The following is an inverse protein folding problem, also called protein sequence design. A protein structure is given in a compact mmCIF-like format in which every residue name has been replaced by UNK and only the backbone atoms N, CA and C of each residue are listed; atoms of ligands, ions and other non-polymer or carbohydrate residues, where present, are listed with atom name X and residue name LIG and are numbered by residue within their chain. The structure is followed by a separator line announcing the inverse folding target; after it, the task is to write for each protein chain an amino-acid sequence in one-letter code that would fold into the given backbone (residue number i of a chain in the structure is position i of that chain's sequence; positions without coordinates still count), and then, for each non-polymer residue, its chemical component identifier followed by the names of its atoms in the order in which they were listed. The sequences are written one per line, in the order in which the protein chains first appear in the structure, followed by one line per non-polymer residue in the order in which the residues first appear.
data_IF_338438864097
#
_entry.id   IF_338438864097
#
_cell.length_a   1.000
_cell.length_b   1.000
_cell.length_c   1.000
_cell.angle_alpha   90.00
_cell.angle_beta   90.00
_cell.angle_gamma   90.00
#
_symmetry.space_group_name_H-M   'P 1'
#
loop_
_entity.id
_entity.type
_entity.pdbx_description
1 polymer ?
#
# COMPACT_ATOMS: atom_id res chain seq x y z
N UNK A 1 65.08 13.30 45.97
CA UNK A 1 63.00 12.55 46.44
C UNK A 1 62.65 12.31 44.90
N UNK A 2 62.51 11.01 44.47
CA UNK A 2 61.83 11.04 42.93
C UNK A 2 60.31 11.18 43.33
N UNK A 3 59.69 12.07 42.93
CA UNK A 3 57.88 12.15 42.63
C UNK A 3 57.40 10.81 41.80
N UNK A 4 57.10 9.77 42.72
CA UNK A 4 56.31 8.51 42.24
C UNK A 4 55.04 9.04 42.07
N UNK A 5 54.72 8.50 41.15
CA UNK A 5 53.56 8.62 40.28
C UNK A 5 52.08 7.85 40.76
N UNK A 6 51.02 8.42 40.99
CA UNK A 6 49.56 7.88 41.10
C UNK A 6 49.39 6.54 40.35
N UNK A 7 50.11 6.22 39.23
CA UNK A 7 50.18 4.82 38.68
C UNK A 7 50.99 3.65 39.72
N UNK A 8 52.11 4.47 40.20
CA UNK A 8 52.83 3.14 40.59
C UNK A 8 52.18 2.71 42.27
N UNK A 9 51.42 3.93 42.71
CA UNK A 9 50.27 2.99 43.52
C UNK A 9 49.43 2.47 43.61
N UNK A 10 48.51 2.58 42.17
CA UNK A 10 47.62 1.88 41.98
C UNK A 10 48.03 0.42 41.52
N UNK A 11 49.14 0.33 40.82
CA UNK A 11 49.54 -0.95 40.23
C UNK A 11 50.23 -2.04 41.85
N UNK A 12 50.68 -1.37 42.54
CA UNK A 12 51.07 -1.72 44.13
C UNK A 12 49.46 -2.34 44.75
N UNK A 13 48.55 -1.32 44.72
CA UNK A 13 47.35 -2.25 45.05
C UNK A 13 46.45 -3.28 44.84
N UNK A 14 46.95 -3.34 42.97
CA UNK A 14 46.21 -4.46 42.68
C UNK A 14 46.94 -5.51 42.95
N UNK A 15 48.60 -5.81 42.30
CA UNK A 15 49.67 -6.64 42.86
C UNK A 15 49.30 -7.47 44.18
N UNK A 16 49.31 -6.92 45.41
CA UNK A 16 48.55 -7.38 46.62
C UNK A 16 47.62 -7.56 46.84
N UNK A 17 46.17 -7.02 46.13
CA UNK A 17 44.65 -7.41 46.37
C UNK A 17 44.98 -9.07 45.41
N UNK A 18 45.90 -9.32 44.47
CA UNK A 18 46.42 -10.47 43.95
C UNK A 18 46.51 -11.60 44.59
N UNK A 19 47.66 -10.88 45.69
CA UNK A 19 48.08 -11.92 46.45
C UNK A 19 49.40 -12.09 45.55
N UNK A 20 50.01 -11.49 44.56
CA UNK A 20 51.48 -11.62 44.12
C UNK A 20 52.51 -10.77 44.66
N UNK A 21 52.09 -10.55 45.63
CA UNK A 21 53.23 -9.46 46.47
C UNK A 21 52.71 -9.11 47.96
N UNK A 22 53.60 -9.65 48.57
CA UNK A 22 53.20 -8.97 50.05
C UNK A 22 53.68 -7.52 50.94
N UNK A 23 52.31 -7.48 51.53
CA UNK A 23 52.15 -6.06 52.17
C UNK A 23 54.13 -5.80 52.80
N UNK A 24 54.84 -6.61 53.26
CA UNK A 24 55.79 -6.58 54.11
C UNK A 24 56.82 -5.94 53.58
N UNK A 25 57.27 -6.40 51.75
CA UNK A 25 58.18 -6.47 50.70
C UNK A 25 57.81 -5.10 50.31
N UNK A 26 56.87 -3.88 50.85
CA UNK A 26 56.56 -1.94 50.25
C UNK A 26 58.16 -1.89 51.41
N UNK A 27 59.17 -1.58 51.20
CA UNK A 27 60.00 -0.83 51.41
C UNK A 27 59.78 0.50 52.37
N UNK A 28 59.23 1.21 51.87
CA UNK A 28 58.60 2.52 52.16
C UNK A 28 57.00 2.62 53.04
N UNK A 29 57.38 2.91 54.50
CA UNK A 29 56.12 2.65 55.37
C UNK A 29 54.86 3.77 55.17
N UNK A 30 55.27 4.50 54.54
CA UNK A 30 53.99 5.96 54.01
C UNK A 30 53.33 4.87 52.98
N UNK A 31 53.54 4.74 51.91
CA UNK A 31 53.11 3.26 50.81
C UNK A 31 52.33 2.66 51.49
N UNK A 32 53.16 1.45 52.09
CA UNK A 32 52.86 0.16 52.93
C UNK A 32 51.20 0.64 53.87
N UNK A 33 51.37 1.71 54.52
CA UNK A 33 50.15 2.30 55.09
C UNK A 33 49.15 2.56 54.18
N UNK A 34 49.27 3.40 53.24
CA UNK A 34 48.48 4.08 51.97
C UNK A 34 47.86 2.54 51.11
N UNK A 35 48.16 1.60 51.26
CA UNK A 35 48.23 0.27 50.60
C UNK A 35 47.09 -0.46 51.46
N UNK A 36 47.94 -0.57 52.50
CA UNK A 36 47.57 -1.04 53.62
C UNK A 36 45.39 -0.92 54.17
N UNK A 37 45.31 0.81 53.79
CA UNK A 37 44.38 1.49 54.17
C UNK A 37 43.09 1.13 52.87
N UNK A 38 44.16 0.87 51.36
CA UNK A 38 42.88 1.10 50.39
C UNK A 38 42.49 -0.05 50.00
N UNK A 39 43.54 -1.31 50.45
CA UNK A 39 42.44 -2.83 50.93
C UNK A 39 41.84 -2.92 51.92
N UNK A 40 41.79 -2.21 52.74
CA UNK A 40 40.57 -2.16 53.96
C UNK A 40 39.27 -1.76 53.53
N UNK A 41 39.99 -0.70 52.50
CA UNK A 41 38.40 0.60 52.44
C UNK A 41 37.73 -0.53 51.04
N UNK A 42 38.34 -1.33 50.10
CA UNK A 42 37.94 -2.22 49.40
C UNK A 42 37.13 -3.19 49.28
N UNK A 43 37.61 -4.06 51.25
CA UNK A 43 37.17 -5.21 51.80
C UNK A 43 35.69 -4.74 52.45
N UNK A 44 35.37 -3.43 52.73
CA UNK A 44 34.01 -2.90 52.94
C UNK A 44 33.16 -3.26 51.35
N UNK A 45 32.45 -4.44 51.52
CA UNK A 45 31.12 -4.54 50.34
C UNK A 45 30.63 -2.62 49.95
N UNK A 46 31.20 -2.66 48.95
CA UNK A 46 30.62 -1.41 48.41
C UNK A 46 29.03 -1.80 48.25
N UNK A 47 28.30 -0.87 49.27
CA UNK A 47 27.09 -0.53 49.76
C UNK A 47 25.84 -0.17 48.51
N UNK A 48 25.94 -1.37 47.46
CA UNK A 48 25.36 -0.23 45.84
C UNK A 48 24.00 0.06 46.23
N UNK A 49 23.56 1.21 45.39
CA UNK A 49 22.21 1.86 45.99
C UNK A 49 21.25 0.36 45.80
N UNK A 50 20.20 0.35 47.39
CA UNK A 50 19.31 -0.46 47.34
C UNK A 50 18.54 -0.81 45.51
N UNK A 51 18.25 -1.96 45.06
CA UNK A 51 16.92 -2.34 44.05
C UNK A 51 16.32 -1.52 44.05
N UNK A 52 15.60 -0.40 45.09
CA UNK A 52 14.31 0.49 44.80
C UNK A 52 14.85 1.53 44.30
N UNK A 53 16.28 2.25 44.76
CA UNK A 53 17.10 3.16 44.53
C UNK A 53 17.52 3.15 42.63
N UNK A 54 18.08 2.13 42.43
CA UNK A 54 18.44 1.39 41.30
C UNK A 54 17.34 1.68 39.93
N UNK A 55 15.84 1.04 40.82
CA UNK A 55 15.04 1.33 39.79
C UNK A 55 14.35 2.47 39.79
N UNK A 56 14.63 3.18 40.41
CA UNK A 56 14.13 4.88 40.54
C UNK A 56 15.25 5.74 39.57
N UNK A 57 16.57 5.18 39.70
CA UNK A 57 17.71 6.15 39.33
C UNK A 57 17.12 5.25 37.64
N UNK A 58 17.26 4.29 37.45
CA UNK A 58 16.36 3.38 35.90
C UNK A 58 15.13 3.77 35.70
N UNK A 59 15.03 4.57 35.68
CA UNK A 59 13.35 5.07 35.31
C UNK A 59 13.70 6.60 35.21
N UNK A 60 14.12 7.53 35.89
CA UNK A 60 14.90 9.09 35.74
C UNK A 60 15.48 9.02 34.65
N UNK A 61 17.00 8.23 34.05
CA UNK A 61 17.22 7.66 32.93
C UNK A 61 16.78 8.04 32.19
N UNK A 62 15.94 6.43 31.51
CA UNK A 62 14.83 5.93 30.88
C UNK A 62 14.09 6.92 30.81
N UNK A 63 13.59 8.64 31.03
CA UNK A 63 12.96 8.85 30.98
C UNK A 63 13.67 9.97 30.05
N UNK A 64 14.68 10.86 30.37
CA UNK A 64 15.72 11.35 29.98
C UNK A 64 15.88 11.00 28.61
N UNK A 65 16.32 9.53 28.40
CA UNK A 65 16.60 8.93 27.58
C UNK A 65 15.49 8.61 26.45
N UNK A 66 14.10 8.95 26.77
CA UNK A 66 13.24 8.58 25.61
C UNK A 66 13.23 9.89 24.33
N UNK A 67 14.58 9.41 23.52
CA UNK A 67 14.06 10.53 22.50
C UNK A 67 12.97 10.89 21.84
N UNK A 68 12.08 12.30 21.51
CA UNK A 68 11.01 11.88 21.28
C UNK A 68 10.94 11.30 19.83
N UNK A 69 9.78 11.29 18.89
CA UNK A 69 9.76 10.27 17.88
C UNK A 69 10.54 11.42 16.96
N UNK A 70 11.50 11.10 16.58
CA UNK A 70 12.14 11.76 15.45
C UNK A 70 11.05 12.09 14.29
N UNK A 71 10.97 13.45 14.33
CA UNK A 71 10.13 14.24 13.53
C UNK A 71 10.72 13.50 11.92
N UNK A 72 9.91 13.46 10.85
CA UNK A 72 10.26 13.32 9.29
C UNK A 72 11.49 14.32 8.96
N UNK A 73 11.35 15.77 9.79
CA UNK A 73 12.64 16.69 9.32
C UNK A 73 13.93 15.89 9.78
N UNK A 74 13.86 14.93 10.53
CA UNK A 74 15.21 14.64 11.24
C UNK A 74 15.50 13.68 10.70
N UNK A 75 14.89 12.77 10.04
CA UNK A 75 15.17 11.78 9.49
C UNK A 75 15.87 12.35 8.08
N UNK A 76 14.75 13.33 7.15
CA UNK A 76 15.50 13.62 6.21
C UNK A 76 16.79 14.45 6.65
N UNK A 77 17.45 14.75 7.76
CA UNK A 77 18.03 15.54 7.88
C UNK A 77 19.34 14.83 8.11
N UNK A 78 18.59 13.93 8.59
CA UNK A 78 20.51 12.45 8.91
C UNK A 78 20.76 12.06 7.31
N UNK A 79 19.59 11.82 6.58
CA UNK A 79 20.10 11.41 5.31
C UNK A 79 20.71 11.71 4.92
N UNK A 80 20.38 13.58 4.39
CA UNK A 80 21.10 14.52 3.86
C UNK A 80 22.69 14.44 4.51
N UNK A 81 22.70 14.64 5.61
CA UNK A 81 24.23 14.55 6.33
C UNK A 81 24.66 13.04 6.15
N UNK A 82 24.45 12.30 6.13
CA UNK A 82 25.11 11.22 5.29
C UNK A 82 25.80 11.33 3.93
N UNK A 83 24.79 12.08 3.21
CA UNK A 83 24.81 12.86 1.78
C UNK A 83 25.87 13.47 1.32
N UNK A 84 25.85 14.32 2.42
CA UNK A 84 27.04 15.81 2.36
C UNK A 84 28.49 15.43 2.63
N UNK A 85 28.49 13.81 3.38
CA UNK A 85 30.15 13.70 3.00
C UNK A 85 31.07 13.29 2.02
N UNK A 86 31.64 13.44 2.01
CA UNK A 86 32.53 13.50 -0.18
C UNK A 86 33.05 11.67 0.51
N UNK A 87 32.42 11.05 0.22
CA UNK A 87 32.55 9.43 0.20
C UNK A 87 32.47 8.91 -1.49
N UNK A 88 33.46 8.04 -1.79
CA UNK A 88 33.40 7.83 -3.33
C UNK A 88 31.59 7.34 -3.73
N UNK A 89 31.53 7.72 -5.23
CA UNK A 89 30.87 7.55 -5.42
C UNK A 89 29.84 6.19 -5.44
N UNK A 90 30.87 4.83 -5.02
CA UNK A 90 30.40 3.38 -5.45
C UNK A 90 29.99 3.24 -3.63
N UNK A 91 30.69 3.65 -3.38
CA UNK A 91 30.14 3.41 -1.69
C UNK A 91 28.49 4.08 -1.86
N UNK A 92 28.07 5.22 -2.25
CA UNK A 92 26.68 5.95 -1.98
C UNK A 92 25.67 4.91 -3.20
N UNK A 93 26.41 4.24 -4.04
CA UNK A 93 25.36 3.53 -5.27
C UNK A 93 25.01 2.04 -4.23
N UNK A 94 26.22 1.85 -3.46
CA UNK A 94 26.46 0.60 -2.91
C UNK A 94 24.80 0.95 -1.21
N UNK A 95 25.51 1.42 -0.67
CA UNK A 95 24.51 2.10 0.29
C UNK A 95 22.74 2.24 0.02
N UNK A 96 22.58 3.11 -1.13
CA UNK A 96 21.47 3.64 -1.67
C UNK A 96 21.11 1.32 -2.30
N UNK A 97 21.80 0.88 -3.02
CA UNK A 97 21.38 -0.38 -3.33
C UNK A 97 21.01 -1.25 -2.02
N UNK A 98 21.51 -1.05 -0.93
CA UNK A 98 21.35 -2.38 0.25
C UNK A 98 20.26 -2.08 1.20
N UNK A 99 20.23 -0.21 0.53
CA UNK A 99 18.91 0.46 1.16
C UNK A 99 17.04 0.00 0.68
N UNK A 100 17.72 -0.08 -1.11
CA UNK A 100 16.24 -0.25 -1.49
C UNK A 100 16.12 -2.33 -1.38
N UNK A 101 17.24 -3.49 -1.52
CA UNK A 101 17.12 -4.96 -0.75
C UNK A 101 16.64 -4.90 0.91
N UNK A 102 17.12 -3.96 1.34
CA UNK A 102 16.41 -3.92 3.09
C UNK A 102 15.21 -3.70 3.04
N UNK A 103 15.00 -3.04 2.22
CA UNK A 103 13.25 -2.05 2.36
C UNK A 103 12.62 -3.46 1.37
N UNK A 104 12.95 -3.69 0.04
CA UNK A 104 12.33 -4.97 -0.36
C UNK A 104 11.96 -6.27 -0.02
N UNK A 105 13.26 -6.42 0.96
CA UNK A 105 13.04 -8.13 1.72
C UNK A 105 12.19 -7.84 2.96
N UNK A 106 12.01 -6.81 3.16
CA UNK A 106 11.07 -6.73 4.94
C UNK A 106 10.30 -6.63 4.66
N UNK A 107 9.49 -6.58 3.14
CA UNK A 107 7.84 -6.56 2.98
C UNK A 107 7.98 -7.61 2.46
N UNK A 108 8.55 -8.36 1.95
CA UNK A 108 7.50 -9.87 1.44
C UNK A 108 7.25 -10.94 2.61
N UNK A 109 7.42 -10.88 3.62
CA UNK A 109 6.99 -11.70 4.48
C UNK A 109 5.87 -11.47 5.24
N UNK A 110 4.48 -10.47 4.96
CA UNK A 110 3.81 -10.24 5.22
C UNK A 110 2.57 -10.18 4.14
N UNK A 111 2.74 -10.25 2.82
CA UNK A 111 1.81 -9.66 2.26
C UNK A 111 0.81 -10.93 1.58
N UNK A 112 -0.03 -11.27 2.49
CA UNK A 112 -0.76 -12.20 1.88
C UNK A 112 -2.63 -12.09 2.48
N UNK A 113 -2.87 -10.74 2.91
CA UNK A 113 -3.84 -10.01 2.77
C UNK A 113 -4.59 -8.63 2.96
N UNK A 114 -3.21 -7.77 2.63
CA UNK A 114 -4.29 -6.46 3.18
C UNK A 114 -4.64 -5.65 1.67
N UNK A 115 -5.69 -5.22 2.44
CA UNK A 115 -6.75 -4.34 1.53
C UNK A 115 -6.60 -2.98 1.31
N UNK A 116 -6.92 -2.05 0.75
CA UNK A 116 -6.41 -1.01 0.37
C UNK A 116 -5.92 0.36 1.23
N UNK A 117 -6.23 -0.02 2.35
CA UNK A 117 -5.78 0.84 3.69
C UNK A 117 -4.04 0.32 4.18
N UNK A 118 -3.49 -0.86 3.89
CA UNK A 118 -2.36 -0.98 4.54
C UNK A 118 -0.96 -0.32 4.37
N UNK A 119 -0.35 0.84 4.63
CA UNK A 119 0.65 1.18 4.19
C UNK A 119 2.00 0.58 3.39
N UNK A 120 1.52 -0.57 3.05
CA UNK A 120 2.52 -1.53 2.26
C UNK A 120 1.85 -1.83 0.99
N UNK A 121 0.56 -1.33 0.56
CA UNK A 121 0.15 -0.99 -0.42
C UNK A 121 0.30 0.32 -1.50
N UNK A 122 0.85 1.25 -0.78
CA UNK A 122 1.35 2.51 -1.72
C UNK A 122 2.92 2.11 -2.44
N UNK A 123 3.77 0.95 -1.27
CA UNK A 123 4.81 0.62 -1.87
C UNK A 123 4.55 -0.81 -2.94
N UNK A 124 3.77 -1.11 -2.75
CA UNK A 124 3.36 -2.40 -3.99
C UNK A 124 3.13 -1.21 -5.44
N UNK A 125 2.39 -0.39 -5.25
CA UNK A 125 1.61 0.42 -6.50
C UNK A 125 3.47 1.06 -6.68
N UNK A 126 4.10 1.43 -5.90
CA UNK A 126 5.22 2.19 -6.28
C UNK A 126 6.12 1.50 -7.23
N UNK A 127 6.11 -0.08 -6.65
CA UNK A 127 7.24 -0.94 -7.41
C UNK A 127 6.47 -1.15 -9.22
N UNK A 128 5.21 -1.40 -8.64
CA UNK A 128 4.67 -2.11 -10.52
C UNK A 128 5.22 -0.62 -10.66
N UNK A 129 5.38 0.73 -10.74
CA UNK A 129 5.31 1.98 -11.72
C UNK A 129 6.96 1.79 -11.60
N UNK A 130 8.03 1.76 -10.72
CA UNK A 130 9.53 0.90 -11.30
C UNK A 130 9.49 0.00 -12.64
N UNK A 131 8.67 -0.92 -12.21
CA UNK A 131 9.01 -1.86 -13.12
C UNK A 131 8.55 -1.45 -14.33
N UNK A 132 7.72 -0.58 -14.82
CA UNK A 132 6.89 -0.21 -15.64
C UNK A 132 7.99 1.06 -16.57
N UNK A 133 8.43 1.76 -15.28
CA UNK A 133 9.45 2.72 -15.95
C UNK A 133 11.25 2.23 -16.18
N UNK A 134 11.18 0.63 -16.15
CA UNK A 134 12.24 0.05 -16.44
C UNK A 134 11.76 -0.77 -17.79
N UNK A 135 10.56 -1.08 -18.19
CA UNK A 135 10.54 -1.74 -19.33
C UNK A 135 10.73 -0.85 -20.54
N UNK A 136 11.53 -1.22 -21.37
CA UNK A 136 11.97 -0.70 -22.27
C UNK A 136 11.55 -0.99 -23.63
N UNK A 137 10.63 -1.83 -24.06
CA UNK A 137 10.17 -2.03 -24.72
C UNK A 137 8.97 -2.17 -24.85
N UNK A 138 7.72 -2.29 -26.08
CA UNK A 138 6.49 -2.17 -25.84
C UNK A 138 6.10 -3.81 -25.29
N UNK A 139 6.36 -4.39 -25.93
CA UNK A 139 6.27 -5.75 -25.06
C UNK A 139 6.46 -5.68 -23.90
N UNK A 140 7.29 -5.68 -23.23
CA UNK A 140 7.43 -5.75 -21.81
C UNK A 140 6.85 -4.88 -21.00
N UNK A 141 6.65 -3.36 -21.77
CA UNK A 141 5.34 -2.65 -20.92
C UNK A 141 4.29 -3.82 -21.11
N UNK A 142 4.12 -4.12 -22.54
CA UNK A 142 2.57 -5.07 -22.38
C UNK A 142 2.20 -6.00 -21.06
N UNK A 143 3.86 -6.89 -21.17
CA UNK A 143 4.15 -7.79 -20.07
C UNK A 143 3.74 -7.01 -18.45
N UNK A 144 4.28 -6.15 -18.52
CA UNK A 144 3.94 -5.09 -17.20
C UNK A 144 2.77 -4.62 -16.52
N UNK A 145 1.79 -4.99 -17.78
CA UNK A 145 0.45 -3.86 -17.96
C UNK A 145 -0.38 -5.17 -17.59
N UNK A 146 -0.44 -5.85 -18.22
CA UNK A 146 -1.02 -7.53 -17.94
C UNK A 146 -1.13 -7.80 -16.45
N UNK A 147 0.27 -7.56 -16.00
CA UNK A 147 0.93 -8.24 -14.77
C UNK A 147 0.30 -7.19 -13.64
N UNK A 148 0.08 -6.34 -14.28
CA UNK A 148 -1.02 -5.40 -13.13
C UNK A 148 -2.41 -5.25 -12.96
N UNK A 149 -3.15 -5.74 -14.50
CA UNK A 149 -4.86 -6.30 -14.46
C UNK A 149 -4.59 -7.42 -14.23
N UNK A 150 -3.94 -8.85 -13.30
CA UNK A 150 -4.09 -9.31 -13.05
C UNK A 150 -4.36 -9.44 -11.67
N UNK A 151 -3.25 -8.07 -11.13
CA UNK A 151 -3.79 -8.44 -10.18
C UNK A 151 -4.50 -7.16 -9.13
N UNK A 152 -5.64 -6.67 -10.07
CA UNK A 152 -6.12 -5.66 -10.15
C UNK A 152 -7.50 -6.54 -9.80
N UNK A 153 -7.31 -7.27 -10.79
CA UNK A 153 -8.90 -8.44 -11.19
C UNK A 153 -8.90 -9.27 -9.27
N UNK A 154 -7.89 -9.96 -9.14
CA UNK A 154 -7.28 -10.59 -7.85
C UNK A 154 -7.76 -10.21 -6.38
N UNK A 155 -7.69 -8.60 -6.64
CA UNK A 155 -8.01 -7.80 -5.68
C UNK A 155 -9.27 -7.31 -5.77
N UNK A 156 -9.81 -7.27 -6.63
CA UNK A 156 -11.66 -6.94 -6.97
C UNK A 156 -12.03 -8.12 -6.44
N UNK A 157 -11.93 -9.64 -6.74
CA UNK A 157 -11.87 -10.79 -6.41
C UNK A 157 -12.07 -10.85 -4.67
N UNK A 158 -11.15 -10.19 -3.90
CA UNK A 158 -11.12 -10.40 -2.48
C UNK A 158 -11.84 -9.53 -2.23
N UNK A 159 -11.73 -7.97 -2.61
CA UNK A 159 -13.05 -7.13 -1.97
C UNK A 159 -14.11 -7.82 -2.43
N UNK A 160 -14.96 -7.85 -3.22
CA UNK A 160 -16.12 -8.47 -3.63
C UNK A 160 -16.57 -9.58 -2.21
N UNK A 161 -15.63 -10.21 -2.43
CA UNK A 161 -15.89 -11.58 -1.01
C UNK A 161 -16.01 -10.94 0.44
N UNK A 162 -15.56 -9.67 0.58
CA UNK A 162 -15.13 -8.68 2.26
C UNK A 162 -16.42 -8.08 2.40
N UNK A 163 -17.19 -7.57 1.06
CA UNK A 163 -18.54 -6.33 0.68
C UNK A 163 -18.02 -4.64 0.66
N UNK A 164 -16.61 -4.82 0.07
CA UNK A 164 -16.08 -3.62 -0.23
C UNK A 164 -16.54 -3.41 -1.56
N UNK A 165 -17.75 -2.82 -1.69
CA UNK A 165 -18.33 -2.40 -3.24
C UNK A 165 -17.57 -1.60 -3.65
N UNK A 166 -17.63 -0.60 -2.97
CA UNK A 166 -16.73 0.77 -3.83
C UNK A 166 -15.49 0.39 -4.23
N UNK A 167 -14.91 -0.30 -3.40
CA UNK A 167 -13.01 -0.94 -3.90
C UNK A 167 -13.76 -1.83 -4.86
N UNK A 168 -14.10 -2.72 -5.18
CA UNK A 168 -14.52 -3.80 -6.02
C UNK A 168 -14.54 -3.10 -7.32
N UNK A 169 -15.38 -1.72 -7.40
CA UNK A 169 -15.85 -1.13 -8.61
C UNK A 169 -14.27 -0.08 -8.89
N UNK A 170 -13.52 0.58 -8.08
CA UNK A 170 -12.46 0.60 -8.62
C UNK A 170 -11.41 -0.57 -9.18
N UNK A 171 -10.83 -1.41 -8.38
CA UNK A 171 -10.35 -2.25 -8.75
C UNK A 171 -10.70 -3.09 -10.42
N UNK A 172 -12.02 -3.29 -10.36
CA UNK A 172 -12.62 -3.55 -11.89
C UNK A 172 -12.19 -2.52 -12.54
N UNK A 173 -12.03 -1.34 -12.59
CA UNK A 173 -11.99 -0.17 -13.64
C UNK A 173 -10.63 -0.15 -13.84
N UNK A 174 -9.73 -0.31 -12.87
CA UNK A 174 -8.18 0.06 -13.07
C UNK A 174 -7.76 -1.20 -13.77
N UNK A 175 -8.24 -2.82 -13.69
CA UNK A 175 -8.52 -3.76 -14.45
C UNK A 175 -8.13 -3.55 -15.85
N UNK A 176 -9.44 -2.65 -16.20
CA UNK A 176 -9.71 -2.62 -17.64
C UNK A 176 -9.13 -1.59 -18.43
N UNK A 177 -8.22 -0.44 -17.41
CA UNK A 177 -7.60 0.78 -17.98
C UNK A 177 -6.03 -0.11 -18.10
N UNK A 178 -5.45 -1.14 -17.58
CA UNK A 178 -3.86 -1.56 -17.05
C UNK A 178 -4.28 -2.38 -18.78
N UNK A 179 -5.37 -3.05 -18.80
CA UNK A 179 -5.52 -4.23 -19.94
C UNK A 179 -5.81 -3.45 -21.29
N UNK A 180 -6.16 -2.48 -21.19
CA UNK A 180 -6.45 -1.47 -22.97
C UNK A 180 -5.03 -0.69 -22.62
N UNK A 181 -4.12 -0.50 -21.58
CA UNK A 181 -2.65 0.23 -22.09
C UNK A 181 -1.84 -1.21 -22.87
N UNK A 182 -1.91 -2.52 -22.12
CA UNK A 182 -1.27 -3.58 -22.73
C UNK A 182 -1.54 -3.97 -23.86
N UNK A 183 -3.05 -3.92 -24.42
CA UNK A 183 -3.13 -4.55 -25.81
C UNK A 183 -2.71 -2.71 -26.51
N UNK A 184 -2.70 -1.68 -26.75
CA UNK A 184 -2.48 -0.51 -26.82
C UNK A 184 -0.70 -0.14 -27.05
N UNK A 185 0.13 -0.62 -26.14
CA UNK A 185 1.57 -1.34 -26.29
C UNK A 185 1.57 -2.39 -27.82
N UNK A 186 0.53 -3.64 -27.47
CA UNK A 186 1.13 -4.85 -28.59
C UNK A 186 0.98 -3.86 -29.96
N UNK A 187 -0.63 -3.24 -30.01
CA UNK A 187 -0.78 -2.87 -31.47
C UNK A 187 0.01 -1.76 -31.84
N UNK A 188 0.95 -1.45 -31.38
CA UNK A 188 1.82 -0.50 -32.12
C UNK A 188 3.14 -1.04 -32.78
N UNK A 189 3.37 -2.64 -31.74
CA UNK A 189 4.41 -3.33 -32.45
C UNK A 189 3.76 -4.65 -33.38
N UNK A 190 2.53 -5.21 -33.50
CA UNK A 190 1.94 -6.10 -34.00
C UNK A 190 1.91 -6.18 -35.53
N UNK A 191 1.85 -5.02 -35.75
CA UNK A 191 2.17 -4.77 -37.68
C UNK A 191 3.95 -4.75 -38.17
N UNK A 192 4.88 -4.73 -37.39
CA UNK A 192 6.12 -4.80 -37.68
C UNK A 192 7.17 -5.80 -36.88
N UNK A 193 6.13 -6.55 -36.05
CA UNK A 193 6.91 -7.62 -35.49
C UNK A 193 6.30 -9.00 -35.25
N UNK A 194 5.85 -10.22 -36.35
CA UNK A 194 4.82 -11.13 -36.32
C UNK A 194 5.25 -12.12 -35.46
N UNK A 195 6.68 -12.06 -34.13
CA UNK A 195 6.51 -12.70 -32.93
C UNK A 195 5.59 -11.99 -31.69
N UNK A 196 5.13 -10.78 -32.14
CA UNK A 196 3.85 -10.11 -31.60
C UNK A 196 2.59 -10.86 -31.55
N UNK A 197 2.27 -12.07 -32.79
CA UNK A 197 1.13 -12.10 -32.90
C UNK A 197 0.47 -13.24 -32.04
N UNK A 198 2.16 -14.30 -31.18
CA UNK A 198 2.34 -15.04 -30.23
C UNK A 198 1.65 -14.77 -28.79
N UNK A 199 2.17 -13.20 -28.80
CA UNK A 199 1.96 -12.59 -27.53
C UNK A 199 0.67 -11.65 -27.29
N UNK A 200 -0.04 -11.67 -28.47
CA UNK A 200 -1.63 -11.03 -28.69
C UNK A 200 -2.18 -12.65 -28.45
N UNK A 201 -2.23 -13.26 -28.94
CA UNK A 201 -2.97 -14.85 -29.13
C UNK A 201 -2.46 -14.96 -27.42
N UNK A 202 -1.66 -15.16 -26.33
CA UNK A 202 -0.76 -15.21 -25.00
C UNK A 202 -1.76 -14.47 -24.25
N UNK A 203 -1.73 -12.90 -24.11
CA UNK A 203 -2.56 -11.83 -23.99
C UNK A 203 -4.34 -12.36 -24.06
N UNK A 204 -4.82 -12.70 -25.37
CA UNK A 204 -5.91 -13.22 -25.17
C UNK A 204 -6.70 -14.24 -24.29
N UNK A 205 -5.98 -15.29 -24.53
CA UNK A 205 -6.09 -16.90 -23.65
C UNK A 205 -6.09 -16.00 -22.10
N UNK A 206 -5.06 -15.21 -21.59
CA UNK A 206 -5.06 -14.86 -20.51
C UNK A 206 -6.20 -13.76 -19.91
N UNK A 207 -7.10 -13.25 -21.17
CA UNK A 207 -7.85 -12.47 -20.85
C UNK A 207 -9.24 -13.23 -20.44
N UNK A 208 -9.37 -14.55 -21.35
CA UNK A 208 -10.16 -15.87 -21.36
C UNK A 208 -10.35 -16.23 -19.82
N UNK A 209 -9.38 -16.64 -19.35
CA UNK A 209 -9.13 -16.95 -17.82
C UNK A 209 -9.45 -16.06 -17.18
N UNK A 210 -9.23 -15.10 -17.14
CA UNK A 210 -9.94 -13.63 -15.93
C UNK A 210 -11.37 -13.84 -16.48
N UNK A 211 -11.87 -13.71 -17.21
CA UNK A 211 -13.30 -13.58 -17.54
C UNK A 211 -13.86 -15.03 -17.22
N UNK A 212 -13.37 -16.30 -16.97
CA UNK A 212 -13.40 -17.22 -16.05
C UNK A 212 -13.83 -16.98 -15.21
N UNK A 213 -12.55 -16.75 -14.32
CA UNK A 213 -12.24 -16.29 -12.44
C UNK A 213 -13.13 -15.09 -12.39
N UNK A 214 -14.05 -13.85 -13.28
CA UNK A 214 -14.72 -12.79 -12.84
C UNK A 214 -15.80 -13.85 -12.81
N UNK A 215 -16.49 -13.88 -13.68
CA UNK A 215 -18.04 -15.30 -13.79
C UNK A 215 -18.04 -16.28 -12.58
N UNK A 216 -17.01 -17.00 -12.41
CA UNK A 216 -16.90 -17.73 -11.39
C UNK A 216 -17.33 -17.08 -9.78
N UNK A 217 -16.69 -15.88 -9.76
CA UNK A 217 -16.85 -14.67 -8.23
C UNK A 217 -18.11 -14.52 -8.31
N UNK A 218 -18.82 -14.11 -9.46
CA UNK A 218 -20.13 -13.19 -9.80
C UNK A 218 -21.45 -13.90 -9.36
N UNK A 219 -20.68 -14.82 -9.69
CA UNK A 219 -22.05 -16.30 -9.67
C UNK A 219 -21.84 -16.34 -8.46
N UNK A 220 -21.10 -16.27 -7.52
CA UNK A 220 -21.01 -16.43 -5.93
C UNK A 220 -21.52 -15.94 -5.08
N UNK A 221 -21.13 -14.46 -5.93
CA UNK A 221 -21.88 -12.99 -5.07
C UNK A 221 -23.63 -13.25 -4.92
N UNK A 222 -23.95 -13.86 -6.49
CA UNK A 222 -24.81 -12.93 -6.72
C UNK A 222 -26.23 -13.73 -6.04
N UNK A 223 -25.76 -14.46 -4.84
CA UNK A 223 -26.92 -15.26 -4.42
C UNK A 223 -27.48 -14.06 -2.82
N UNK A 224 -26.40 -13.35 -2.84
CA UNK A 224 -26.43 -12.72 -1.34
C UNK A 224 -26.25 -10.70 -2.12
N UNK A 225 -28.02 -10.43 -1.34
CA UNK A 225 -28.02 -9.09 -2.05
C UNK A 225 -27.40 -7.74 -1.18
N UNK A 226 -26.53 -8.49 -0.23
CA UNK A 226 -25.12 -7.54 0.20
C UNK A 226 -24.04 -7.37 -0.17
N UNK A 227 -23.97 -8.04 -1.79
CA UNK A 227 -22.75 -8.32 -2.64
C UNK A 227 -23.31 -7.97 -3.97
N UNK A 228 -25.00 -7.70 -4.45
CA UNK A 228 -25.07 -7.78 -5.79
C UNK A 228 -24.19 -6.57 -6.30
N UNK A 229 -23.85 -5.33 -5.92
CA UNK A 229 -23.19 -3.99 -6.33
C UNK A 229 -22.23 -4.79 -6.89
N UNK A 230 -21.13 -5.63 -5.95
CA UNK A 230 -19.47 -6.13 -6.10
C UNK A 230 -19.81 -7.12 -7.50
N UNK A 231 -20.96 -7.91 -7.24
CA UNK A 231 -21.33 -8.71 -8.27
C UNK A 231 -21.66 -8.44 -9.88
N UNK A 232 -22.39 -7.23 -10.10
CA UNK A 232 -22.45 -6.50 -11.25
C UNK A 232 -21.32 -5.92 -11.44
N UNK A 233 -20.43 -5.45 -10.85
CA UNK A 233 -18.90 -5.05 -11.14
C UNK A 233 -17.81 -5.88 -11.82
N UNK A 234 -17.82 -6.96 -11.57
CA UNK A 234 -17.35 -8.44 -12.31
C UNK A 234 -17.90 -9.61 -13.02
N UNK A 235 -19.61 -8.72 -12.99
CA UNK A 235 -19.96 -9.58 -14.41
C UNK A 235 -19.94 -8.39 -15.68
N UNK A 236 -20.11 -7.34 -15.56
CA UNK A 236 -19.22 -6.45 -16.93
C UNK A 236 -18.22 -6.88 -16.96
N UNK A 237 -16.41 -7.43 -16.81
CA UNK A 237 -15.44 -8.24 -16.67
C UNK A 237 -16.42 -9.51 -17.74
N UNK A 238 -17.05 -10.46 -17.35
CA UNK A 238 -17.49 -11.80 -17.54
C UNK A 238 -17.95 -11.72 -19.08
N UNK A 239 -18.68 -10.23 -19.38
CA UNK A 239 -19.85 -10.41 -20.45
C UNK A 239 -19.29 -9.95 -21.57
N UNK A 240 -18.32 -9.14 -21.57
CA UNK A 240 -17.52 -8.51 -23.07
C UNK A 240 -17.16 -9.60 -24.41
N UNK A 241 -17.99 -9.71 -24.91
CA UNK A 241 -17.16 -10.48 -26.47
C UNK A 241 -17.93 -10.12 -27.68
N UNK A 242 -17.43 -8.83 -27.76
CA UNK A 242 -18.04 -8.27 -29.53
C UNK A 242 -16.71 -8.00 -30.52
N UNK A 243 -16.85 -9.40 -30.92
CA UNK A 243 -15.64 -8.78 -32.06
C UNK A 243 -15.80 -7.96 -32.86
N UNK A 244 -14.85 -6.83 -33.25
CA UNK A 244 -14.85 -5.90 -33.72
C UNK A 244 -14.30 -6.56 -35.41
N UNK A 245 -14.60 -6.34 -36.23
CA UNK A 245 -14.52 -7.15 -37.55
C UNK A 245 -12.94 -6.42 -38.41
N UNK A 246 -13.24 -5.21 -37.92
CA UNK A 246 -12.47 -3.93 -38.75
C UNK A 246 -10.77 -3.54 -38.05
N UNK A 247 -10.80 -4.04 -36.84
CA UNK A 247 -9.91 -3.67 -35.86
C UNK A 247 -8.91 -5.08 -36.00
N UNK A 248 -7.43 -4.61 -35.72
CA UNK A 248 -6.68 -5.80 -35.83
C UNK A 248 -6.58 -6.24 -34.26
N UNK A 249 -6.21 -7.67 -34.07
CA UNK A 249 -6.63 -7.94 -32.35
C UNK A 249 -6.25 -7.43 -31.00
N UNK A 250 -5.07 -6.89 -31.10
CA UNK A 250 -4.69 -6.20 -30.30
C UNK A 250 -5.49 -5.12 -29.98
N UNK A 251 -5.93 -4.04 -30.88
CA UNK A 251 -6.69 -3.19 -31.27
C UNK A 251 -8.59 -3.65 -30.61
N UNK A 252 -8.66 -4.53 -31.09
CA UNK A 252 -9.79 -4.84 -30.75
C UNK A 252 -9.77 -5.43 -29.22
N UNK A 253 -8.91 -5.81 -28.57
CA UNK A 253 -8.74 -6.30 -26.95
C UNK A 253 -8.73 -4.97 -26.30
N UNK A 254 -8.29 -3.79 -26.46
CA UNK A 254 -7.87 -2.16 -26.21
C UNK A 254 -9.33 -1.87 -26.29
N UNK A 255 -10.01 -2.18 -26.55
CA UNK A 255 -11.68 -0.85 -27.26
C UNK A 255 -12.44 -2.17 -26.02
N UNK A 256 -12.23 -3.48 -26.17
CA UNK A 256 -13.04 -4.45 -24.86
C UNK A 256 -12.72 -4.02 -23.82
N UNK A 257 -11.21 -3.57 -23.19
CA UNK A 257 -10.98 -3.14 -21.88
C UNK A 257 -11.72 -1.79 -21.66
N UNK A 258 -11.46 -1.15 -22.68
CA UNK A 258 -12.26 0.74 -22.67
C UNK A 258 -13.43 0.50 -22.15
N UNK A 259 -14.47 -0.64 -22.73
CA UNK A 259 -16.11 -0.30 -22.87
C UNK A 259 -16.65 -1.05 -21.61
N UNK A 260 -15.19 -2.25 -21.17
CA UNK A 260 -15.58 -2.98 -19.76
C UNK A 260 -15.59 -1.77 -18.69
N UNK A 261 -14.15 -0.91 -18.79
CA UNK A 261 -13.88 0.34 -17.78
C UNK A 261 -14.83 1.13 -17.99
N UNK A 262 -15.50 1.63 -18.70
CA UNK A 262 -16.53 2.52 -19.00
C UNK A 262 -18.02 2.06 -17.98
N UNK A 263 -18.41 0.53 -18.25
CA UNK A 263 -19.51 0.13 -17.28
C UNK A 263 -19.05 0.42 -16.43
N UNK A 264 -18.37 -0.20 -15.62
CA UNK A 264 -17.82 -0.10 -14.55
C UNK A 264 -17.59 1.00 -13.55
N UNK A 265 -17.41 2.56 -14.61
CA UNK A 265 -17.75 3.41 -14.04
C UNK A 265 -19.01 4.07 -13.92
N UNK A 266 -19.89 3.59 -14.77
CA UNK A 266 -21.28 3.66 -15.17
C UNK A 266 -22.26 3.08 -13.47
N UNK A 267 -21.59 2.17 -13.30
CA UNK A 267 -22.21 1.00 -12.22
C UNK A 267 -21.95 2.23 -10.90
N UNK A 268 -20.91 2.53 -10.65
CA UNK A 268 -20.20 3.57 -9.74
C UNK A 268 -20.93 4.97 -9.60
N UNK A 269 -21.15 5.34 -10.78
CA UNK A 269 -21.96 6.62 -10.73
C UNK A 269 -23.52 6.58 -10.82
N UNK A 270 -24.10 5.15 -10.99
CA UNK A 270 -25.61 4.82 -10.19
C UNK A 270 -25.40 4.78 -8.94
N UNK A 271 -24.63 4.22 -8.28
CA UNK A 271 -24.02 4.42 -6.57
C UNK A 271 -24.30 5.47 -5.95
N UNK A 272 -23.98 6.58 -6.49
CA UNK A 272 -23.43 8.21 -6.10
C UNK A 272 -24.79 8.80 -6.34
N UNK A 273 -25.79 8.76 -7.23
CA UNK A 273 -26.53 9.19 -7.32
C UNK A 273 -28.02 8.08 -7.20
N UNK A 274 -28.36 8.31 -5.79
CA UNK A 274 -29.46 8.04 -5.18
C UNK A 274 -30.83 8.65 -5.77
N UNK A 275 -31.59 7.32 -6.12
CA UNK A 275 -32.90 7.43 -7.67
C UNK A 275 -33.92 8.32 -6.46
N UNK A 276 -33.85 9.21 -6.66
CA UNK A 276 -34.47 10.76 -6.43
C UNK A 276 -35.62 10.59 -7.50
N UNK A 277 -36.06 9.85 -7.95
CA UNK A 277 -36.95 9.75 -8.88
C UNK A 277 -38.09 8.67 -8.64
N UNK A 278 -38.06 8.27 -7.35
CA UNK A 278 -39.61 7.68 -6.97
C UNK A 278 -40.67 8.80 -6.12
N UNK A 279 -40.78 9.54 -7.16
CA UNK A 279 -42.04 10.51 -7.06
C UNK A 279 -43.02 11.10 -8.39
N UNK A 280 -43.79 10.01 -8.64
CA UNK A 280 -44.99 10.83 -9.18
C UNK A 280 -46.44 10.67 -8.10
N UNK A 281 -46.56 11.53 -7.32
CA UNK A 281 -47.82 12.41 -6.88
C UNK A 281 -49.01 11.60 -6.98
N UNK A 282 -49.27 10.49 -6.29
CA UNK A 282 -50.62 10.25 -6.04
C UNK A 282 -51.46 10.22 -4.74
N UNK A 283 -51.77 11.85 -4.11
CA UNK A 283 -52.69 12.03 -2.70
C UNK A 283 -53.98 11.18 -3.58
N UNK A 284 -54.06 10.47 -2.13
CA UNK A 284 -55.50 10.05 -2.28
C UNK A 284 -55.96 11.12 -0.94
N UNK A 285 -56.95 11.75 -1.47
CA UNK A 285 -57.74 12.47 -0.77
C UNK A 285 -58.11 11.84 0.88
N UNK A 286 -58.19 12.34 1.80
CA UNK A 286 -58.48 11.94 3.19
C UNK A 286 -59.51 12.38 3.24
N UNK A 287 -60.88 11.21 3.47
CA UNK A 287 -61.79 11.87 4.01
C UNK A 287 -61.94 11.77 6.00
N UNK A 288 -62.21 12.59 6.07
CA UNK A 288 -62.55 12.92 7.86
C UNK A 288 -63.82 11.84 8.50
N UNK A 289 -62.67 11.61 9.61
CA UNK A 289 -63.60 11.06 10.42
C UNK A 289 -62.75 11.54 11.83
N UNK A 290 -63.51 11.77 12.80
CA UNK A 290 -63.59 12.68 13.94
C UNK A 290 -63.80 11.70 15.07
N UNK A 291 -62.99 12.21 16.29
CA UNK A 291 -63.09 11.95 17.78
C UNK A 291 -61.93 10.32 18.10
N UNK A 292 -61.39 10.38 19.29
CA UNK A 292 -61.81 10.85 20.68
C UNK A 292 -60.73 10.97 21.09
N UNK A 293 -60.05 11.71 21.83
CA UNK A 293 -58.52 11.80 23.28
C UNK A 293 -59.12 10.50 24.30
N UNK A 294 -57.39 9.90 24.70
CA UNK A 294 -57.22 10.02 26.01
C UNK A 294 -55.92 9.60 26.00
N UNK A 295 -55.73 11.09 27.00
CA UNK A 295 -54.43 11.19 27.85
C UNK A 295 -53.39 9.40 28.34
N UNK A 296 -52.34 9.49 28.01
CA UNK A 296 -51.25 8.93 29.29
C UNK A 296 -50.06 10.30 28.73
N UNK A 297 -49.89 11.00 29.80
CA UNK A 297 -48.54 11.47 30.08
C UNK A 297 -47.42 10.58 30.62
N UNK A 298 -46.44 10.03 29.83
CA UNK A 298 -44.98 9.40 30.33
C UNK A 298 -43.84 9.89 29.44
N UNK A 299 -43.01 10.97 30.27
CA UNK A 299 -41.47 10.46 30.12
C UNK A 299 -40.85 11.25 28.33
N UNK A 300 -41.20 11.93 28.46
CA UNK A 300 -39.61 12.74 26.81
C UNK A 300 -38.62 13.03 27.42
N UNK A 301 -37.72 11.76 27.58
CA UNK A 301 -36.30 11.87 27.42
C UNK A 301 -35.46 11.81 26.36
N UNK A 302 -35.44 12.86 25.64
CA UNK A 302 -34.54 12.92 24.35
C UNK A 302 -33.65 12.03 23.46
N UNK A 303 -34.21 11.98 22.09
CA UNK A 303 -33.44 10.71 21.23
C UNK A 303 -32.51 11.90 20.19
N UNK A 304 -31.90 13.05 20.64
CA UNK A 304 -30.86 14.30 20.12
C UNK A 304 -29.64 13.43 19.89
N UNK A 305 -29.21 12.51 20.45
CA UNK A 305 -27.45 12.07 19.99
C UNK A 305 -27.73 11.27 18.91
N UNK A 306 -29.09 10.12 18.48
CA UNK A 306 -28.83 9.59 17.91
C UNK A 306 -28.74 9.93 16.36
N UNK A 307 -29.74 10.82 16.18
CA UNK A 307 -29.74 11.30 14.82
C UNK A 307 -28.29 12.09 14.05
N UNK A 308 -27.51 12.77 14.58
CA UNK A 308 -26.25 13.16 14.56
C UNK A 308 -25.12 12.18 13.50
N UNK A 309 -24.94 10.77 14.51
CA UNK A 309 -24.14 9.77 14.68
C UNK A 309 -24.51 9.36 13.30
N UNK A 310 -26.14 8.86 12.67
CA UNK A 310 -26.64 8.59 11.06
C UNK A 310 -26.26 9.50 10.53
N UNK A 311 -26.23 10.71 10.43
CA UNK A 311 -25.98 12.09 9.63
C UNK A 311 -24.68 12.24 9.05
N UNK A 312 -23.93 11.89 10.39
CA UNK A 312 -22.44 11.79 10.07
C UNK A 312 -21.96 10.66 8.77
N UNK A 313 -22.08 9.33 9.59
CA UNK A 313 -22.32 8.07 8.55
C UNK A 313 -22.24 7.96 6.90
N UNK A 314 -23.40 8.52 6.90
CA UNK A 314 -24.44 9.12 5.46
C UNK A 314 -23.57 9.75 4.56
N UNK A 315 -22.96 10.72 5.22
CA UNK A 315 -22.03 11.75 4.23
C UNK A 315 -20.56 10.95 4.42
N UNK A 316 -20.24 10.36 5.11
CA UNK A 316 -18.50 9.86 5.06
C UNK A 316 -18.87 8.58 3.97
N UNK A 317 -19.88 8.06 3.60
CA UNK A 317 -20.06 6.75 2.87
C UNK A 317 -20.51 7.56 1.73
N UNK A 318 -21.35 8.99 1.64
CA UNK A 318 -21.43 9.67 0.08
C UNK A 318 -19.83 10.21 -0.23
N UNK A 319 -18.98 10.65 0.23
CA UNK A 319 -17.76 10.76 -0.09
C UNK A 319 -16.80 10.00 -0.80
N UNK A 320 -17.14 8.61 0.06
CA UNK A 320 -16.46 7.10 -0.47
C UNK A 320 -16.51 7.37 -1.90
N UNK A 321 -18.24 6.75 -2.11
CA UNK A 321 -18.97 6.55 -3.29
C UNK A 321 -18.22 8.07 -4.44
N UNK A 322 -18.88 8.80 -4.22
CA UNK A 322 -18.15 10.00 -5.02
C UNK A 322 -16.74 9.86 -5.68
N UNK A 323 -15.81 9.73 -4.62
CA UNK A 323 -14.32 9.44 -4.73
C UNK A 323 -14.11 8.28 -5.32
N UNK A 324 -14.81 6.76 -5.65
CA UNK A 324 -15.32 5.53 -6.50
C UNK A 324 -15.28 5.99 -7.70
N UNK A 325 -16.38 6.94 -7.48
CA UNK A 325 -17.08 6.95 -9.45
C UNK A 325 -15.67 7.80 -10.20
N UNK A 326 -15.51 8.98 -9.16
CA UNK A 326 -14.32 9.46 -10.16
C UNK A 326 -12.75 8.93 -10.59
N UNK A 327 -12.63 7.99 -9.44
CA UNK A 327 -11.44 7.44 -9.78
C UNK A 327 -11.90 6.22 -11.18
N UNK A 328 -13.16 5.58 -10.89
CA UNK A 328 -13.67 5.07 -12.02
C UNK A 328 -13.91 5.52 -13.21
N UNK A 329 -14.50 6.63 -13.57
CA UNK A 329 -14.18 7.66 -14.68
C UNK A 329 -12.70 7.76 -14.92
N UNK A 330 -12.10 8.49 -14.59
CA UNK A 330 -10.58 8.64 -14.62
C UNK A 330 -10.04 6.99 -15.26
N UNK A 331 -9.72 6.23 -15.04
CA UNK A 331 -9.72 4.37 -15.20
C UNK A 331 -10.35 4.42 -16.70
N UNK A 332 -11.59 4.50 -16.57
CA UNK A 332 -12.50 4.50 -18.06
C UNK A 332 -11.83 5.54 -19.21
N UNK A 333 -11.52 6.62 -18.82
CA UNK A 333 -11.34 7.72 -19.63
C UNK A 333 -9.52 7.26 -20.54
N UNK A 334 -8.56 6.85 -19.21
CA UNK A 334 -7.59 6.74 -19.75
C UNK A 334 -7.10 4.73 -20.63
N UNK A 335 -8.68 4.53 -20.12
CA UNK A 335 -8.76 3.46 -20.89
C UNK A 335 -9.47 3.19 -22.47
N UNK A 336 -10.33 4.39 -22.74
CA UNK A 336 -10.50 5.12 -23.82
C UNK A 336 -9.38 5.32 -24.49
N UNK A 337 -8.58 6.61 -23.98
CA UNK A 337 -7.06 6.72 -24.56
C UNK A 337 -6.03 5.82 -25.07
N UNK A 338 -6.59 4.85 -24.50
CA UNK A 338 -5.07 4.32 -24.77
C UNK A 338 -6.06 3.21 -26.22
N UNK A 339 -7.14 2.61 -26.15
CA UNK A 339 -8.04 1.95 -27.19
C UNK A 339 -8.09 2.88 -28.60
N UNK A 340 -7.84 4.15 -28.50
CA UNK A 340 -7.76 4.99 -29.32
C UNK A 340 -6.13 5.31 -29.81
N UNK A 341 -5.32 4.68 -29.30
CA UNK A 341 -3.77 4.73 -29.57
C UNK A 341 -3.63 3.69 -30.26
N UNK A 342 -4.08 2.39 -29.82
CA UNK A 342 -4.43 1.09 -30.28
C UNK A 342 -4.83 1.44 -32.00
N UNK A 343 -5.80 1.74 -31.93
CA UNK A 343 -6.84 1.79 -33.12
C UNK A 343 -5.56 2.66 -33.95
N UNK A 344 -4.79 3.79 -33.44
CA UNK A 344 -3.59 4.65 -34.39
C UNK A 344 -2.80 3.90 -35.23
N UNK A 345 -2.58 2.92 -34.24
CA UNK A 345 -1.17 1.62 -34.19
C UNK A 345 -1.32 1.03 -35.44
N UNK A 346 -2.75 0.72 -35.58
CA UNK A 346 -3.13 -0.21 -36.35
C UNK A 346 -3.17 0.16 -37.88
N UNK A 347 -3.58 1.71 -37.76
CA UNK A 347 -3.54 2.46 -39.06
C UNK A 347 -2.61 2.79 -39.91
N UNK A 348 -1.11 2.96 -39.59
CA UNK A 348 -0.07 3.96 -39.51
C UNK A 348 1.15 3.10 -40.56
N UNK A 349 0.79 1.64 -40.49
CA UNK A 349 1.56 1.38 -41.21
C UNK A 349 1.26 1.07 -42.56
N UNK A 350 1.79 1.27 -43.88
CA UNK A 350 1.80 1.53 -45.20
C UNK A 350 1.49 0.32 -45.35
N UNK A 351 0.44 -0.06 -46.48
CA UNK A 351 0.21 -1.28 -47.43
C UNK A 351 1.50 -1.57 -48.23
N UNK A 352 2.18 -2.81 -47.87
CA UNK A 352 3.42 -2.88 -48.70
C UNK A 352 3.07 -2.83 -50.73
N UNK A 353 4.25 -1.69 -50.68
CA UNK A 353 3.98 -1.14 -52.16
C UNK A 353 4.28 -2.51 -52.99
N UNK A 354 3.42 -3.06 -53.94
CA UNK A 354 3.27 -4.41 -54.77
C UNK A 354 4.54 -4.11 -55.50
N UNK A 355 5.46 -4.41 -55.94
CA UNK A 355 6.86 -4.56 -56.23
C UNK A 355 6.16 -5.36 -57.51
N UNK A 356 6.68 -4.17 -58.53
CA UNK A 356 5.71 -4.44 -59.94
C UNK A 356 7.28 -5.13 -60.26
N UNK A 357 7.19 -6.75 -60.46
CA UNK A 357 7.95 -7.27 -61.08
C UNK A 357 7.99 -6.87 -62.97
#
# INVERSE_FOLDING_TARGET
MGRRTAKDTAALIEEVARGERLLEEIKDPELRETVRLALRLHKDPYSGPDAKTRSRIRSRVFRTLRPGPASLADRIAITFEILAKPTPYAMRAFAIALVVVCVGASTALVSAGTVADDPLYSVKIASEQVRLALAATPEDRAIVELSIAEHRLAEAATLATGGYDDDVIVATSEYGEHLANAAAELAQVESITPETATLVTQLQQKIDEHRATAAAVSARLADDPTTAPAAAALAVLATTNVPSQDLSPAAAIAEQAADAADRAATVAEQKVTPRSSAAPRATPTPQRTVATQATVAARTQAPRATETRRAESARESNTKNERAAESARKAADEAKAAAQKAKQGSKKTPSPTPHRR
#
